data_IF_051000994565
#
_entry.id   IF_051000994565
#
_cell.length_a   1.000
_cell.length_b   1.000
_cell.length_c   1.000
_cell.angle_alpha   90.00
_cell.angle_beta   90.00
_cell.angle_gamma   90.00
#
_symmetry.space_group_name_H-M   'P 1'
#
loop_
_entity.id
_entity.type
_entity.pdbx_description
1 polymer ?
#
# COMPACT_ATOMS: atom_id res chain seq x y z
N UNK A 1 -19.87 -15.84 3.85
CA UNK A 1 -18.58 -16.01 2.66
C UNK A 1 -17.30 -15.32 3.26
N UNK A 2 -16.45 -15.47 3.34
CA UNK A 2 -15.29 -15.64 4.26
C UNK A 2 -14.26 -14.68 2.92
N UNK A 3 -13.83 -13.98 3.31
CA UNK A 3 -12.58 -13.06 2.34
C UNK A 3 -11.81 -12.30 3.11
N UNK A 4 -10.62 -12.25 3.00
CA UNK A 4 -9.65 -11.58 3.42
C UNK A 4 -9.20 -10.11 2.67
N UNK A 5 -9.39 -9.11 3.11
CA UNK A 5 -9.00 -7.97 2.50
C UNK A 5 -7.46 -7.37 3.20
N UNK A 6 -6.27 -6.73 1.99
CA UNK A 6 -4.83 -6.80 2.36
C UNK A 6 -5.08 -5.37 1.41
N UNK A 7 -4.71 -4.34 2.25
CA UNK A 7 -4.22 -2.85 2.19
C UNK A 7 -2.64 -2.95 1.47
N UNK A 8 -2.30 -2.88 0.08
CA UNK A 8 -1.41 -2.78 -0.68
C UNK A 8 -0.92 -1.45 -0.28
N UNK A 9 -1.51 -0.39 -0.34
CA UNK A 9 -0.99 0.84 0.58
C UNK A 9 -2.39 1.68 0.17
N UNK A 10 -2.03 2.67 1.08
CA UNK A 10 -2.62 3.78 2.03
C UNK A 10 -2.22 5.44 1.45
N UNK A 11 -1.22 4.97 0.82
CA UNK A 11 -0.49 6.69 0.41
C UNK A 11 -1.72 7.36 -0.77
N UNK A 12 -1.42 8.64 -0.68
CA UNK A 12 -2.14 9.46 -1.64
C UNK A 12 -1.01 9.10 -3.27
N UNK A 13 -1.45 9.97 -3.94
CA UNK A 13 -0.87 9.51 -5.72
C UNK A 13 0.77 9.39 -5.87
N UNK A 14 1.54 10.35 -4.78
CA UNK A 14 2.82 10.50 -4.15
C UNK A 14 3.49 9.84 -3.52
N UNK A 15 2.29 8.94 -2.12
CA UNK A 15 2.73 7.96 -1.04
C UNK A 15 3.73 9.36 -0.02
N UNK A 16 3.75 8.36 1.20
CA UNK A 16 4.54 9.21 1.97
C UNK A 16 5.37 8.40 2.52
N UNK A 17 6.74 9.07 2.84
CA UNK A 17 6.85 10.46 2.65
C UNK A 17 6.58 11.28 1.33
N UNK A 18 6.63 12.37 0.54
CA UNK A 18 6.78 12.80 -0.24
C UNK A 18 7.88 13.38 -0.74
N UNK A 19 8.74 12.84 -2.04
CA UNK A 19 10.07 13.13 -2.17
C UNK A 19 9.96 14.93 -1.84
N UNK A 20 11.31 15.04 -0.88
CA UNK A 20 11.78 16.65 -0.63
C UNK A 20 11.17 17.10 0.58
N UNK A 21 10.16 16.62 1.08
CA UNK A 21 9.16 16.89 2.03
C UNK A 21 9.71 16.54 3.55
N UNK A 22 10.03 17.88 4.51
CA UNK A 22 10.24 17.98 5.83
C UNK A 22 9.47 17.92 6.94
N UNK A 23 8.47 18.10 6.69
CA UNK A 23 6.94 17.88 7.48
C UNK A 23 7.12 16.75 8.34
N UNK A 24 6.45 17.16 9.86
CA UNK A 24 6.24 16.27 10.76
C UNK A 24 6.20 14.71 10.41
N UNK A 25 4.94 14.92 9.76
CA UNK A 25 4.26 13.64 8.83
C UNK A 25 5.61 12.66 7.69
N UNK A 26 6.01 13.36 7.24
CA UNK A 26 6.77 13.00 6.28
C UNK A 26 8.37 12.25 7.22
N UNK A 27 8.89 13.35 8.22
CA UNK A 27 10.21 12.64 9.17
C UNK A 27 9.68 11.75 9.96
N UNK A 28 7.95 10.98 10.47
CA UNK A 28 7.89 10.50 11.22
C UNK A 28 8.46 9.31 11.39
N UNK A 29 8.85 8.81 12.71
CA UNK A 29 9.65 7.33 13.30
C UNK A 29 9.06 6.56 13.17
N UNK A 30 6.95 6.46 13.13
CA UNK A 30 6.32 5.96 12.99
C UNK A 30 5.71 5.24 12.02
N UNK A 31 6.39 3.52 11.69
CA UNK A 31 6.35 2.84 10.37
C UNK A 31 5.20 3.00 9.66
N UNK A 32 3.82 3.17 10.37
CA UNK A 32 2.18 3.84 9.75
C UNK A 32 2.40 4.70 8.91
N UNK A 33 3.24 5.49 9.36
CA UNK A 33 3.37 7.02 8.21
C UNK A 33 4.04 6.26 6.96
N UNK A 34 5.04 5.35 6.37
CA UNK A 34 5.15 4.96 5.40
C UNK A 34 4.36 4.23 4.31
N UNK A 35 3.90 4.91 3.21
CA UNK A 35 2.49 4.49 2.45
C UNK A 35 2.92 4.62 1.11
N UNK A 36 2.68 3.35 0.79
CA UNK A 36 3.36 3.32 -0.54
C UNK A 36 2.08 3.48 -1.48
N UNK A 37 1.35 3.71 -2.89
CA UNK A 37 0.12 4.32 -3.19
C UNK A 37 -0.89 3.46 -3.15
N UNK A 38 -2.33 3.92 -3.03
CA UNK A 38 -3.55 3.15 -3.01
C UNK A 38 -3.37 1.51 -3.42
N UNK A 39 -3.97 0.47 -3.05
CA UNK A 39 -4.22 -0.41 -4.00
C UNK A 39 -4.67 -1.71 -3.18
N UNK A 40 -5.02 -2.19 -3.11
CA UNK A 40 -5.79 -3.46 -2.32
C UNK A 40 -6.03 -4.85 -2.84
N UNK A 41 -5.24 -6.06 -2.09
CA UNK A 41 -5.39 -7.26 -2.73
C UNK A 41 -6.56 -7.57 -1.75
N UNK A 42 -7.66 -9.04 -2.40
CA UNK A 42 -8.98 -9.30 -2.26
C UNK A 42 -8.77 -10.85 -2.32
N UNK A 43 -8.74 -11.48 -1.37
CA UNK A 43 -8.73 -13.00 -1.45
C UNK A 43 -10.21 -13.86 -1.23
N UNK A 44 -10.51 -14.55 -1.47
CA UNK A 44 -11.70 -15.55 -1.72
C UNK A 44 -11.24 -16.71 -1.90
N UNK A 45 -11.95 -18.00 -1.04
CA UNK A 45 -11.22 -19.45 -1.19
C UNK A 45 -11.91 -19.71 -2.67
N UNK A 46 -12.07 -19.43 -3.84
CA UNK A 46 -12.08 -19.34 -5.30
C UNK A 46 -11.17 -18.47 -5.96
N UNK A 47 -10.58 -17.36 -5.57
CA UNK A 47 -10.07 -16.09 -6.21
C UNK A 47 -9.51 -15.61 -5.86
N UNK A 48 -8.40 -14.48 -6.04
CA UNK A 48 -7.79 -13.56 -5.66
C UNK A 48 -7.60 -12.14 -6.61
N UNK A 49 -7.67 -11.17 -6.28
CA UNK A 49 -7.64 -9.86 -6.96
C UNK A 49 -7.09 -9.16 -6.44
N UNK A 50 -6.37 -8.20 -7.34
CA UNK A 50 -5.39 -6.97 -7.11
C UNK A 50 -6.45 -5.74 -7.72
N UNK A 51 -7.02 -4.60 -6.67
CA UNK A 51 -7.49 -3.77 -7.34
C UNK A 51 -6.46 -2.63 -7.34
N UNK A 52 -5.96 -1.83 -8.65
CA UNK A 52 -4.77 -1.05 -9.53
C UNK A 52 -3.87 -1.64 -9.28
N UNK A 53 -2.97 -1.31 -10.17
CA UNK A 53 -1.25 -1.91 -10.23
C UNK A 53 -0.54 -0.72 -10.59
N UNK A 54 -0.26 0.24 -9.52
CA UNK A 54 0.39 1.45 -9.38
C UNK A 54 1.95 1.12 -9.31
N UNK A 55 3.19 1.93 -9.83
CA UNK A 55 3.97 1.65 -10.13
C UNK A 55 5.06 1.14 -8.57
N UNK A 56 4.53 0.87 -7.49
CA UNK A 56 4.55 0.05 -6.20
C UNK A 56 4.07 -1.05 -6.29
N UNK A 57 3.87 -1.30 -7.35
CA UNK A 57 2.68 -3.11 -7.67
C UNK A 57 3.85 -3.93 -7.18
N UNK A 58 5.10 -3.94 -7.88
CA UNK A 58 6.16 -4.78 -7.73
C UNK A 58 6.44 -4.86 -6.35
N UNK A 59 6.81 -3.97 -5.65
CA UNK A 59 7.53 -3.86 -3.87
C UNK A 59 6.49 -4.57 -3.17
N UNK A 60 4.94 -4.40 -3.31
CA UNK A 60 3.66 -4.43 -2.74
C UNK A 60 3.42 -6.00 -2.77
N UNK A 61 3.37 -6.53 -3.68
CA UNK A 61 3.91 -8.07 -4.08
C UNK A 61 4.13 -9.05 -3.18
N UNK A 62 5.70 -8.50 -3.46
CA UNK A 62 6.90 -8.81 -2.95
C UNK A 62 7.01 -8.78 -1.65
N UNK A 63 6.31 -7.80 -0.86
CA UNK A 63 6.00 -7.51 0.77
C UNK A 63 4.93 -9.07 0.92
N UNK A 64 3.86 -8.94 0.58
CA UNK A 64 2.70 -9.88 0.92
C UNK A 64 3.12 -11.10 0.34
N UNK A 65 4.01 -11.90 -0.79
CA UNK A 65 4.16 -12.89 -0.84
C UNK A 65 4.32 -14.08 0.06
#
# INVERSE_FOLDING_TARGET
MDFTLTFLGTGTSQGVPTIGCDCDVCRSPDGRDRRLRSSIYLETPECAFVVDTGTDFRTQALREN
#
